data_IF_925431651264
#
_entry.id   IF_925431651264
#
_cell.length_a   1.000
_cell.length_b   1.000
_cell.length_c   1.000
_cell.angle_alpha   90.00
_cell.angle_beta   90.00
_cell.angle_gamma   90.00
#
_symmetry.space_group_name_H-M   'P 1'
#
loop_
_entity.id
_entity.type
_entity.pdbx_description
1 polymer ?
#
# COMPACT_ATOMS: atom_id res chain seq x y z
N UNK A 1 -25.29 7.02 -17.15
CA UNK A 1 -23.59 6.94 -16.41
C UNK A 1 -23.59 5.46 -16.27
N UNK A 2 -22.67 4.77 -17.12
CA UNK A 2 -22.96 3.80 -16.58
C UNK A 2 -21.07 2.90 -15.75
N UNK A 3 -20.99 2.69 -14.32
CA UNK A 3 -20.18 2.68 -13.86
C UNK A 3 -19.39 0.96 -14.54
N UNK A 4 -18.07 0.91 -14.12
CA UNK A 4 -17.23 -0.03 -14.35
C UNK A 4 -17.44 -1.21 -13.49
N UNK A 5 -17.13 -2.13 -14.10
CA UNK A 5 -17.12 -3.23 -12.84
C UNK A 5 -16.01 -3.47 -12.08
N UNK A 6 -15.60 -4.26 -11.22
CA UNK A 6 -14.20 -4.38 -10.37
C UNK A 6 -13.30 -4.94 -11.19
N UNK A 7 -13.57 -5.79 -12.39
CA UNK A 7 -12.76 -6.34 -12.89
C UNK A 7 -12.59 -5.30 -13.79
N UNK A 8 -13.43 -5.15 -14.61
CA UNK A 8 -12.72 -3.77 -15.49
C UNK A 8 -11.88 -2.80 -15.24
N UNK A 9 -11.98 -2.17 -13.82
CA UNK A 9 -11.16 -1.22 -13.49
C UNK A 9 -9.90 -1.66 -13.16
N UNK A 10 -9.74 -3.11 -12.44
CA UNK A 10 -8.63 -3.85 -12.59
C UNK A 10 -7.81 -3.93 -13.97
N UNK A 11 -8.39 -4.60 -14.85
CA UNK A 11 -7.99 -4.78 -16.14
C UNK A 11 -7.55 -3.56 -16.75
N UNK A 12 -8.06 -2.08 -16.23
CA UNK A 12 -7.57 -0.70 -17.09
C UNK A 12 -6.39 -0.97 -16.04
N UNK A 13 -6.45 -1.11 -14.93
CA UNK A 13 -4.71 -0.77 -14.27
C UNK A 13 -3.72 -1.88 -14.72
N UNK A 14 -2.73 -0.77 -15.36
CA UNK A 14 -0.98 -1.74 -15.41
C UNK A 14 -0.36 -0.90 -14.23
N UNK A 15 0.16 -2.07 -13.61
CA UNK A 15 0.87 -2.16 -12.47
C UNK A 15 2.12 -1.58 -12.93
N UNK A 16 2.61 -0.96 -12.03
CA UNK A 16 4.31 -0.80 -12.13
C UNK A 16 5.10 -1.14 -11.53
N UNK A 17 6.34 -1.62 -12.49
CA UNK A 17 7.30 -2.41 -11.81
C UNK A 17 7.25 -2.49 -10.29
N UNK A 18 7.90 -3.25 -9.29
CA UNK A 18 8.01 -3.41 -7.87
C UNK A 18 8.88 -2.59 -7.43
N UNK A 19 10.17 -2.77 -8.22
CA UNK A 19 11.30 -1.66 -7.82
C UNK A 19 11.15 -0.31 -8.09
N UNK A 20 9.77 0.28 -8.48
CA UNK A 20 9.96 1.81 -8.76
C UNK A 20 8.84 1.82 -7.76
N UNK A 21 7.78 1.67 -7.00
CA UNK A 21 7.09 1.34 -5.78
C UNK A 21 7.94 1.43 -5.01
N UNK A 22 9.33 0.39 -4.82
CA UNK A 22 9.77 0.24 -3.91
C UNK A 22 10.43 1.44 -3.39
N UNK A 23 11.07 1.88 -4.71
CA UNK A 23 12.04 3.39 -4.55
C UNK A 23 10.67 4.42 -3.77
N UNK A 24 10.04 4.53 -4.34
CA UNK A 24 8.99 5.64 -4.13
C UNK A 24 8.61 5.47 -2.79
N UNK A 25 8.66 4.25 -1.84
CA UNK A 25 8.51 3.84 -0.56
C UNK A 25 9.79 4.20 0.41
N UNK A 26 10.75 4.51 -0.60
CA UNK A 26 12.36 4.86 -0.08
C UNK A 26 12.56 3.67 0.75
N UNK A 27 12.52 2.74 0.04
CA UNK A 27 12.77 1.55 0.01
C UNK A 27 14.37 1.10 -0.50
N UNK A 28 15.39 1.09 0.12
CA UNK A 28 16.44 0.45 -0.89
C UNK A 28 16.57 -0.88 -1.24
N UNK A 29 16.70 -1.04 -2.42
CA UNK A 29 16.80 -2.18 -3.54
C UNK A 29 17.44 -3.06 -2.56
N UNK A 30 18.58 -2.99 -1.74
CA UNK A 30 19.29 -4.28 -1.08
C UNK A 30 18.33 -4.82 -0.21
N UNK A 31 17.21 -4.39 0.42
CA UNK A 31 16.57 -4.93 0.80
C UNK A 31 15.24 -5.67 0.17
N UNK A 32 14.93 -5.84 -0.81
CA UNK A 32 13.83 -6.07 -1.24
C UNK A 32 14.43 -7.50 -2.18
N UNK A 33 13.50 -8.72 -1.71
CA UNK A 33 13.64 -9.72 -2.58
C UNK A 33 12.50 -9.73 -3.41
N UNK A 34 12.80 -9.91 -5.18
CA UNK A 34 11.63 -9.64 -5.80
C UNK A 34 11.12 -11.01 -6.41
N UNK A 35 9.36 -11.36 -6.41
CA UNK A 35 9.26 -12.45 -7.08
C UNK A 35 8.10 -11.72 -8.36
N UNK A 36 8.62 -12.21 -9.39
CA UNK A 36 7.98 -11.61 -10.84
C UNK A 36 8.31 -9.86 -10.57
N UNK A 37 7.57 -9.01 -11.70
CA UNK A 37 7.55 -7.78 -11.71
C UNK A 37 7.01 -6.86 -10.80
N UNK A 38 5.86 -7.58 -10.16
CA UNK A 38 4.72 -6.57 -9.68
C UNK A 38 4.36 -7.00 -7.67
N UNK A 39 5.72 -8.05 -7.30
CA UNK A 39 5.56 -8.63 -5.93
C UNK A 39 6.98 -8.60 -5.14
N UNK A 40 6.97 -8.16 -4.06
CA UNK A 40 8.17 -8.70 -3.76
C UNK A 40 8.29 -8.48 -1.71
N UNK A 41 9.20 -9.50 -1.59
CA UNK A 41 9.56 -9.35 0.10
C UNK A 41 10.18 -8.61 0.17
N UNK A 42 10.25 -7.98 1.71
CA UNK A 42 10.99 -6.86 1.98
C UNK A 42 11.93 -7.36 3.58
N UNK A 43 13.33 -7.48 3.21
CA UNK A 43 14.25 -8.24 4.25
C UNK A 43 13.88 -7.36 5.81
N UNK A 44 13.46 -8.41 6.76
CA UNK A 44 13.43 -7.77 8.41
C UNK A 44 14.71 -7.09 9.05
N UNK A 45 16.17 -7.06 8.14
CA UNK A 45 17.31 -6.19 8.52
C UNK A 45 16.71 -4.72 7.90
N UNK A 46 16.20 -4.52 7.42
CA UNK A 46 16.02 -2.91 7.22
C UNK A 46 15.22 -2.36 8.50
N UNK A 47 14.16 -2.73 9.46
CA UNK A 47 13.81 -2.82 10.75
C UNK A 47 15.27 -2.24 11.60
N UNK A 48 16.41 -2.83 11.54
CA UNK A 48 17.30 -3.01 12.48
C UNK A 48 18.54 -1.66 11.49
N UNK A 49 18.41 -1.88 10.70
CA UNK A 49 19.55 -0.93 9.61
C UNK A 49 18.80 0.55 9.49
N UNK A 50 17.83 0.67 9.65
CA UNK A 50 16.72 1.93 9.53
C UNK A 50 17.58 3.43 10.99
N UNK A 51 17.70 4.10 10.34
CA UNK A 51 17.84 5.18 11.38
C UNK A 51 16.57 6.58 11.06
N UNK A 52 15.66 5.94 10.40
CA UNK A 52 14.42 7.13 10.20
C UNK A 52 13.89 6.98 11.55
N UNK A 53 13.07 7.89 11.92
CA UNK A 53 12.49 8.38 12.69
C UNK A 53 10.99 7.24 12.73
N UNK A 54 10.39 6.99 13.80
CA UNK A 54 8.84 6.32 13.76
C UNK A 54 8.17 7.38 13.18
N UNK A 55 7.22 6.79 11.94
CA UNK A 55 5.96 7.97 11.59
C UNK A 55 4.94 7.32 12.43
N UNK A 56 4.19 8.16 11.91
CA UNK A 56 2.48 8.06 12.68
C UNK A 56 2.06 7.08 12.70
N UNK A 57 1.37 6.41 13.65
CA UNK A 57 0.64 5.35 13.26
C UNK A 57 -0.73 5.55 13.38
N UNK A 58 -1.66 5.24 12.25
CA UNK A 58 -3.08 5.48 12.72
C UNK A 58 -3.79 3.85 12.32
N UNK A 59 -4.55 3.81 13.42
CA UNK A 59 -5.22 2.31 13.57
C UNK A 59 -6.61 2.45 12.42
N UNK A 60 -6.78 1.80 11.81
CA UNK A 60 -8.20 1.30 11.27
C UNK A 60 -8.88 0.50 11.55
N UNK A 61 -9.86 0.43 12.14
CA UNK A 61 -10.88 -0.36 12.99
C UNK A 61 -12.42 -0.29 13.07
N UNK A 62 -13.35 -1.44 13.07
CA UNK A 62 -14.89 -1.28 13.71
C UNK A 62 -14.99 -1.36 14.86
N UNK A 63 -16.07 -0.87 15.57
CA UNK A 63 -16.14 -1.37 16.43
C UNK A 63 -17.16 -2.69 16.46
N UNK A 64 -18.06 -3.01 15.94
CA UNK A 64 -18.05 -4.15 15.75
C UNK A 64 -18.70 -4.62 14.20
N UNK A 65 -18.05 -6.23 14.26
CA UNK A 65 -18.43 -6.77 12.80
C UNK A 65 -19.57 -6.76 12.17
N UNK A 66 -19.87 -6.83 11.20
CA UNK A 66 -21.34 -6.89 10.37
C UNK A 66 -20.97 -7.98 9.00
N UNK A 67 -22.55 -8.47 8.58
CA UNK A 67 -22.24 -9.32 7.52
C UNK A 67 -21.43 -8.84 6.19
N UNK A 68 -21.31 -7.62 5.73
CA UNK A 68 -21.91 -6.85 4.51
C UNK A 68 -20.52 -5.95 4.72
N UNK A 69 -19.57 -6.20 6.18
CA UNK A 69 -18.30 -5.53 6.09
C UNK A 69 -18.42 -4.48 6.90
N UNK A 70 -17.14 -3.51 6.99
CA UNK A 70 -17.63 -2.10 7.65
C UNK A 70 -17.13 -0.79 6.82
N UNK A 71 -16.27 -1.54 6.24
CA UNK A 71 -15.38 -0.81 4.89
C UNK A 71 -13.83 -0.25 5.37
N UNK A 72 -13.28 -0.99 6.25
CA UNK A 72 -12.40 -0.51 7.22
C UNK A 72 -10.98 -0.93 5.98
N UNK A 73 -10.68 -1.88 4.74
CA UNK A 73 -10.08 -2.06 3.86
C UNK A 73 -10.28 -0.63 2.86
N UNK A 74 -11.12 -0.19 2.54
CA UNK A 74 -11.23 0.90 2.11
C UNK A 74 -11.13 2.23 1.98
N UNK A 75 -11.85 2.34 3.59
CA UNK A 75 -11.00 3.22 4.60
C UNK A 75 -9.54 3.79 4.35
N UNK A 76 -8.45 2.63 4.41
CA UNK A 76 -7.22 2.04 4.25
C UNK A 76 -6.53 2.97 3.47
N UNK A 77 -7.05 2.22 2.64
CA UNK A 77 -6.78 2.62 1.03
C UNK A 77 -7.06 4.35 0.58
N UNK A 78 -8.14 4.28 1.05
CA UNK A 78 -8.81 5.77 0.78
C UNK A 78 -7.90 7.07 1.41
N UNK A 79 -7.51 6.12 2.71
CA UNK A 79 -6.75 7.66 3.84
C UNK A 79 -5.64 7.41 3.28
N UNK A 80 -4.62 6.07 2.90
CA UNK A 80 -3.15 6.12 1.98
C UNK A 80 -3.24 7.47 1.08
N UNK A 81 -3.91 7.15 0.07
CA UNK A 81 -4.06 7.78 -1.10
C UNK A 81 -4.29 9.05 -1.01
N UNK A 82 -4.85 9.81 -0.35
CA UNK A 82 -5.57 10.76 0.54
C UNK A 82 -3.99 11.23 1.03
N UNK A 83 -3.26 11.04 2.00
CA UNK A 83 -2.11 11.20 2.85
C UNK A 83 -1.14 11.77 1.33
N UNK A 84 -1.19 10.60 0.39
CA UNK A 84 0.28 11.05 -0.60
C UNK A 84 -0.47 11.86 -1.42
N UNK A 85 -1.34 12.25 -1.34
CA UNK A 85 -1.62 12.91 -2.55
C UNK A 85 -1.51 14.76 -1.87
N UNK A 86 -1.57 14.91 -0.63
CA UNK A 86 -1.77 16.30 0.22
C UNK A 86 0.11 16.29 0.24
N UNK A 87 0.96 14.81 -0.05
CA UNK A 87 2.89 15.19 0.09
C UNK A 87 2.44 14.01 1.25
N UNK A 88 2.22 13.59 2.20
CA UNK A 88 2.28 12.89 3.25
C UNK A 88 3.14 11.34 3.14
N UNK A 89 3.91 10.61 3.58
CA UNK A 89 4.91 9.69 3.58
C UNK A 89 4.25 8.36 4.03
#
# INVERSE_FOLDING_TARGET
MAYLSDIEIAQRCKPEHIGVIAKRAHVDEKYIEQYGNYKAKIDLSLLSETKRENGKLILVTAITPTPAGEGKTTTTIGLADGLRRIGKD
#
